data_IF_031419502382
#
_entry.id   IF_031419502382
#
_cell.length_a   1.000
_cell.length_b   1.000
_cell.length_c   1.000
_cell.angle_alpha   90.00
_cell.angle_beta   90.00
_cell.angle_gamma   90.00
#
_symmetry.space_group_name_H-M   'P 1'
#
loop_
_entity.id
_entity.type
_entity.pdbx_description
1 polymer ?
#
# COMPACT_ATOMS: atom_id res chain seq x y z
N UNK A 1 28.91 -18.04 -7.00
CA UNK A 1 27.33 -18.68 -6.66
C UNK A 1 27.00 -18.40 -5.14
N UNK A 2 26.47 -16.90 -4.86
CA UNK A 2 26.53 -17.14 -3.48
C UNK A 2 24.93 -17.33 -3.48
N UNK A 3 24.48 -18.50 -2.52
CA UNK A 3 22.94 -18.83 -2.34
C UNK A 3 22.94 -18.90 -0.90
N UNK A 4 21.90 -19.24 -0.40
CA UNK A 4 21.66 -19.07 1.12
C UNK A 4 22.48 -19.91 1.71
N UNK A 5 23.29 -19.24 2.64
CA UNK A 5 24.42 -19.91 4.01
C UNK A 5 23.54 -20.82 4.96
N UNK A 6 22.35 -20.86 5.24
CA UNK A 6 21.97 -21.68 5.65
C UNK A 6 20.13 -22.24 5.14
N UNK A 7 20.79 -23.09 3.78
CA UNK A 7 20.15 -23.91 3.37
C UNK A 7 18.67 -24.67 3.89
N UNK A 8 19.20 -25.10 4.63
CA UNK A 8 18.20 -26.10 5.44
C UNK A 8 17.20 -25.12 5.77
N UNK A 9 17.88 -24.36 6.82
CA UNK A 9 16.69 -23.02 7.27
C UNK A 9 15.58 -22.14 6.60
N UNK A 10 16.58 -21.77 4.92
CA UNK A 10 15.88 -21.50 3.72
C UNK A 10 14.81 -22.01 3.18
N UNK A 11 14.79 -23.59 3.08
CA UNK A 11 14.10 -24.45 2.75
C UNK A 11 12.77 -24.51 4.02
N UNK A 12 12.85 -24.80 4.98
CA UNK A 12 11.78 -24.25 5.74
C UNK A 12 11.28 -23.39 5.81
N UNK A 13 11.42 -22.36 5.63
CA UNK A 13 10.85 -20.40 5.18
C UNK A 13 10.45 -20.48 4.07
N UNK A 14 11.30 -21.27 3.00
CA UNK A 14 10.21 -21.28 1.50
C UNK A 14 9.19 -21.92 1.01
N UNK A 15 9.31 -23.02 2.00
CA UNK A 15 8.10 -23.58 1.89
C UNK A 15 6.93 -23.65 2.89
N UNK A 16 7.22 -22.55 3.66
CA UNK A 16 6.10 -21.98 4.64
C UNK A 16 4.93 -21.69 3.60
N UNK A 17 3.62 -22.12 3.76
CA UNK A 17 2.49 -21.38 3.21
C UNK A 17 1.42 -20.31 4.05
N UNK A 18 1.48 -19.56 3.39
CA UNK A 18 0.81 -18.27 3.99
C UNK A 18 -0.30 -18.21 3.70
N UNK A 19 -0.97 -18.95 2.57
CA UNK A 19 -2.13 -18.81 1.94
C UNK A 19 -2.92 -20.32 2.05
N UNK A 20 -3.52 -20.82 3.55
CA UNK A 20 -4.45 -21.56 3.43
C UNK A 20 -5.31 -21.94 2.16
N UNK A 21 -5.43 -23.03 1.62
CA UNK A 21 -6.09 -23.27 0.05
C UNK A 21 -8.16 -23.28 0.96
N UNK A 22 -7.93 -23.34 1.67
CA UNK A 22 -9.59 -23.21 2.30
C UNK A 22 -10.18 -22.39 3.16
N UNK A 23 -9.12 -20.87 2.82
CA UNK A 23 -9.22 -19.75 3.74
C UNK A 23 -9.95 -18.63 2.53
N UNK A 24 -11.55 -18.18 2.80
CA UNK A 24 -11.84 -17.64 1.92
C UNK A 24 -11.13 -15.89 1.35
N UNK A 25 -10.52 -14.95 2.40
CA UNK A 25 -9.02 -14.45 2.47
C UNK A 25 -8.21 -14.99 3.29
N UNK A 26 -7.07 -15.54 2.23
CA UNK A 26 -6.05 -15.95 2.67
C UNK A 26 -5.36 -14.95 2.79
N UNK A 27 -3.65 -15.03 3.60
CA UNK A 27 -2.61 -14.06 3.88
C UNK A 27 -2.11 -12.77 3.27
N UNK A 28 -2.06 -13.14 1.91
CA UNK A 28 -1.82 -12.49 0.58
C UNK A 28 -2.72 -11.65 0.57
N UNK A 29 -3.91 -12.14 -0.11
CA UNK A 29 -5.08 -11.35 -0.43
C UNK A 29 -5.83 -10.20 0.79
N UNK A 30 -5.91 -10.61 2.53
CA UNK A 30 -5.27 -9.77 3.11
C UNK A 30 -4.68 -8.49 2.91
N UNK A 31 -3.48 -8.98 2.94
CA UNK A 31 -2.17 -7.78 2.45
C UNK A 31 -2.56 -7.30 1.52
N UNK A 32 -3.21 -7.51 0.47
CA UNK A 32 -3.45 -6.76 -0.79
C UNK A 32 -4.49 -5.57 -0.13
N UNK A 33 -5.71 -6.32 0.22
CA UNK A 33 -6.82 -5.64 0.46
C UNK A 33 -6.52 -4.30 1.47
N UNK A 34 -5.55 -4.38 2.62
CA UNK A 34 -5.57 -3.80 3.10
C UNK A 34 -4.47 -2.53 2.89
N UNK A 35 -3.53 -2.79 2.06
CA UNK A 35 -3.03 -1.67 1.45
C UNK A 35 -3.16 -1.51 0.22
N UNK A 36 -4.58 -1.80 -0.42
CA UNK A 36 -4.62 -1.62 -1.83
C UNK A 36 -3.69 -1.81 -2.94
N UNK A 37 -3.11 -2.69 -2.41
CA UNK A 37 -2.10 -3.41 -3.64
C UNK A 37 -2.92 -4.29 -4.81
N UNK A 38 -2.09 -4.44 -5.95
CA UNK A 38 -2.66 -5.53 -7.01
C UNK A 38 -2.52 -7.18 -6.38
N UNK A 39 -2.99 -8.16 -6.20
CA UNK A 39 -2.94 -9.34 -5.73
C UNK A 39 -1.45 -10.18 -5.49
N UNK A 40 -0.89 -9.88 -7.22
CA UNK A 40 0.35 -10.37 -7.59
C UNK A 40 1.40 -9.53 -6.82
N UNK A 41 1.26 -8.18 -7.19
CA UNK A 41 2.53 -7.59 -5.85
C UNK A 41 2.85 -7.66 -4.59
N UNK A 42 1.52 -8.30 -3.88
CA UNK A 42 1.30 -8.86 -2.18
C UNK A 42 2.07 -10.22 -2.23
N UNK A 43 1.54 -10.85 -3.52
CA UNK A 43 2.35 -12.17 -3.33
C UNK A 43 3.67 -12.43 -3.21
N UNK A 44 3.93 -11.12 -4.24
CA UNK A 44 5.72 -10.91 -3.85
C UNK A 44 6.36 -10.40 -2.94
N UNK A 45 5.52 -9.41 -2.54
CA UNK A 45 5.88 -8.85 -1.10
C UNK A 45 5.81 -10.11 0.04
N UNK A 46 4.96 -10.76 -0.16
CA UNK A 46 5.30 -12.46 1.23
C UNK A 46 6.56 -13.03 0.53
N UNK A 47 6.81 -13.30 -0.40
CA UNK A 47 8.47 -13.93 -1.00
C UNK A 47 9.33 -12.77 -0.41
N UNK A 48 9.24 -11.58 -0.57
CA UNK A 48 10.00 -10.95 0.23
C UNK A 48 10.57 -10.72 1.74
N UNK A 49 9.00 -10.79 2.73
CA UNK A 49 9.17 -10.94 3.50
C UNK A 49 10.08 -12.09 4.72
N UNK A 50 9.46 -13.35 3.32
CA UNK A 50 10.12 -14.81 3.64
C UNK A 50 11.60 -14.44 3.65
N UNK A 51 12.55 -13.30 2.57
CA UNK A 51 14.10 -13.65 2.46
C UNK A 51 14.49 -12.59 3.90
N UNK A 52 13.47 -11.46 4.03
CA UNK A 52 13.80 -10.90 5.43
C UNK A 52 13.69 -11.40 5.97
N UNK A 53 13.11 -12.60 6.79
CA UNK A 53 13.16 -13.01 8.21
C UNK A 53 14.39 -14.29 8.12
N UNK A 54 14.69 -14.48 6.65
CA UNK A 54 15.67 -15.54 6.66
C UNK A 54 16.97 -14.57 7.03
N UNK A 55 17.08 -13.63 6.27
CA UNK A 55 18.25 -12.57 6.87
C UNK A 55 18.04 -12.06 8.43
N UNK A 56 17.43 -11.80 8.94
CA UNK A 56 17.17 -12.04 10.68
C UNK A 56 17.45 -13.33 11.49
N UNK A 57 17.42 -14.67 11.03
CA UNK A 57 17.54 -15.42 11.63
C UNK A 57 19.70 -15.83 11.61
N UNK A 58 20.01 -15.67 10.55
CA UNK A 58 21.21 -15.73 9.80
C UNK A 58 22.34 -14.55 10.38
N UNK A 59 21.44 -13.62 10.53
CA UNK A 59 22.26 -12.08 11.16
C UNK A 59 22.56 -11.90 12.45
N UNK A 60 23.72 -11.11 13.30
CA UNK A 60 23.75 -11.00 14.58
C UNK A 60 23.60 -9.85 14.55
N UNK A 61 23.23 -8.72 13.18
CA UNK A 61 22.97 -6.92 13.03
C UNK A 61 21.39 -6.86 13.22
N UNK A 62 21.33 -5.87 13.52
CA UNK A 62 19.79 -5.06 12.88
C UNK A 62 19.42 -5.07 11.97
N UNK A 63 18.31 -5.46 11.59
CA UNK A 63 18.33 -5.47 10.18
C UNK A 63 17.33 -4.87 10.42
N UNK A 64 16.47 -3.68 8.98
CA UNK A 64 15.22 -3.44 8.70
C UNK A 64 15.05 -3.54 7.49
N UNK A 65 13.34 -3.62 7.29
CA UNK A 65 12.88 -3.80 5.62
C UNK A 65 12.70 -2.80 5.55
N UNK A 66 11.80 -3.05 3.96
CA UNK A 66 11.25 -2.05 3.41
C UNK A 66 9.90 -1.68 3.84
N UNK A 67 9.12 -0.88 4.03
CA UNK A 67 7.83 -0.39 4.06
C UNK A 67 6.79 -1.58 3.97
N UNK A 68 6.94 -1.67 2.46
CA UNK A 68 5.75 -3.56 2.06
C UNK A 68 6.33 -4.72 2.43
N UNK A 69 7.93 -4.80 3.48
CA UNK A 69 7.97 -6.56 3.90
C UNK A 69 7.35 -5.55 5.47
N UNK A 70 7.47 -4.68 5.86
CA UNK A 70 7.08 -4.37 6.96
C UNK A 70 5.56 -4.98 7.21
N UNK A 71 4.75 -3.96 6.16
CA UNK A 71 3.15 -4.67 6.40
C UNK A 71 2.83 -5.73 6.17
N UNK A 72 4.01 -6.66 5.62
CA UNK A 72 3.37 -8.25 5.65
C UNK A 72 4.03 -8.70 7.33
N UNK A 73 4.87 -7.95 8.24
CA UNK A 73 5.08 -8.46 8.84
C UNK A 73 4.38 -7.97 9.73
N UNK A 74 3.96 -6.94 10.24
CA UNK A 74 2.95 -6.23 10.60
C UNK A 74 1.54 -7.02 10.78
N UNK A 75 1.09 -7.53 9.33
CA UNK A 75 -0.05 -8.32 9.20
C UNK A 75 0.19 -9.37 10.06
N UNK A 76 1.57 -10.39 9.68
CA UNK A 76 1.71 -11.68 10.51
C UNK A 76 1.67 -11.90 12.01
N UNK A 77 2.33 -10.47 12.55
CA UNK A 77 1.68 -10.76 13.96
C UNK A 77 0.65 -10.86 14.49
N UNK A 78 -0.17 -9.91 13.77
CA UNK A 78 -1.97 -10.10 14.06
C UNK A 78 -2.58 -11.67 14.34
N UNK A 79 -1.70 -12.25 13.48
CA UNK A 79 -2.18 -13.90 13.32
C UNK A 79 -1.06 -14.57 14.11
N UNK A 80 -1.40 -14.35 15.86
CA UNK A 80 -0.45 -14.28 16.54
C UNK A 80 -0.05 -16.75 16.74
N UNK A 81 -0.99 -17.19 16.60
CA UNK A 81 -0.72 -18.55 16.44
C UNK A 81 -0.16 -18.85 15.22
N UNK A 82 0.03 -18.18 13.88
CA UNK A 82 0.65 -18.72 12.71
C UNK A 82 1.89 -17.77 13.04
N UNK A 83 2.00 -16.76 13.88
CA UNK A 83 3.50 -16.41 14.46
C UNK A 83 4.24 -16.97 14.85
N UNK A 84 3.49 -16.93 15.84
CA UNK A 84 4.55 -17.68 17.35
C UNK A 84 4.49 -18.96 17.04
N UNK A 85 3.14 -19.84 17.20
CA UNK A 85 3.15 -21.30 17.37
C UNK A 85 3.86 -22.07 15.68
N UNK A 86 3.46 -21.57 14.75
CA UNK A 86 3.72 -22.03 13.55
C UNK A 86 5.06 -21.47 12.79
N UNK A 87 5.11 -20.37 12.48
CA UNK A 87 6.69 -19.63 12.06
C UNK A 87 7.47 -19.72 12.63
N UNK A 88 7.83 -18.77 13.95
CA UNK A 88 8.79 -19.18 14.75
C UNK A 88 9.62 -20.12 15.34
N UNK A 89 8.49 -21.19 16.36
CA UNK A 89 8.47 -22.17 17.07
C UNK A 89 9.25 -23.36 15.66
N UNK A 90 8.23 -23.48 14.93
CA UNK A 90 8.01 -24.50 14.10
C UNK A 90 8.86 -24.60 13.11
N UNK A 91 8.75 -23.32 12.04
CA UNK A 91 9.77 -23.19 10.80
C UNK A 91 10.99 -22.46 11.36
N UNK A 92 11.06 -21.53 12.03
CA UNK A 92 12.27 -20.80 12.60
C UNK A 92 13.01 -21.55 13.16
N UNK A 93 12.53 -22.18 14.68
CA UNK A 93 13.44 -22.52 15.40
C UNK A 93 14.23 -21.44 16.75
N UNK A 94 12.96 -20.14 16.19
CA UNK A 94 13.77 -19.48 17.32
C UNK A 94 12.56 -18.15 17.02
N UNK A 95 12.80 -17.09 18.09
CA UNK A 95 11.20 -16.42 17.65
C UNK A 95 12.17 -14.92 17.26
N UNK A 96 11.53 -14.29 16.84
CA UNK A 96 11.98 -12.89 16.32
C UNK A 96 10.89 -11.87 17.02
N UNK A 97 11.27 -10.67 17.29
CA UNK A 97 10.63 -9.93 17.93
C UNK A 97 10.51 -8.35 16.67
N UNK A 98 9.32 -8.04 16.85
CA UNK A 98 9.16 -6.72 16.21
C UNK A 98 9.08 -5.23 17.00
N UNK A 99 10.10 -4.51 17.02
CA UNK A 99 10.45 -3.15 18.19
C UNK A 99 9.93 -2.08 17.59
N UNK A 100 8.65 -1.44 18.31
CA UNK A 100 8.60 0.02 17.15
C UNK A 100 10.21 1.34 17.73
N UNK A 101 10.07 1.92 16.25
CA UNK A 101 11.31 3.20 16.82
C UNK A 101 10.73 3.71 17.91
N UNK A 102 12.06 4.58 18.77
CA UNK A 102 11.81 4.94 19.70
C UNK A 102 11.67 6.59 19.28
N UNK A 103 12.01 6.67 18.17
CA UNK A 103 11.46 8.26 17.27
C UNK A 103 13.09 9.06 17.39
N UNK A 104 13.02 10.18 16.84
CA UNK A 104 14.07 11.44 16.98
C UNK A 104 15.38 10.73 15.79
N UNK A 105 16.70 11.89 15.52
CA UNK A 105 17.41 12.00 15.03
C UNK A 105 18.44 10.84 14.77
N UNK A 106 18.45 10.68 15.99
CA UNK A 106 19.56 9.34 16.30
C UNK A 106 18.51 8.29 15.82
N UNK A 107 17.55 7.86 16.31
CA UNK A 107 16.89 6.67 15.48
C UNK A 107 16.66 6.52 14.16
N UNK A 108 16.12 7.73 13.36
CA UNK A 108 16.12 7.92 12.19
C UNK A 108 17.61 7.15 11.23
N UNK A 109 18.64 7.90 11.75
CA UNK A 109 19.78 7.07 11.38
C UNK A 109 20.63 6.42 11.26
N UNK A 110 20.08 5.51 12.41
CA UNK A 110 20.45 3.74 12.91
C UNK A 110 19.72 3.56 12.04
N UNK A 111 17.97 3.52 11.50
CA UNK A 111 17.13 2.90 10.70
C UNK A 111 17.92 2.99 9.34
N UNK A 112 18.37 4.41 9.14
CA UNK A 112 18.67 4.48 7.71
C UNK A 112 20.07 3.22 7.28
N UNK A 113 20.84 3.22 8.13
CA UNK A 113 22.05 2.43 8.32
C UNK A 113 21.72 1.28 7.97
N UNK A 114 20.69 0.70 9.00
CA UNK A 114 20.28 -0.89 9.24
C UNK A 114 19.66 -1.21 7.94
N UNK A 115 18.87 -0.48 7.17
CA UNK A 115 18.22 -0.82 6.00
C UNK A 115 18.99 -1.30 4.58
N UNK A 116 19.99 -0.26 4.80
CA UNK A 116 21.36 -0.33 3.62
C UNK A 116 21.91 -1.70 4.14
N UNK A 117 22.47 -2.00 5.01
CA UNK A 117 22.54 -2.89 5.25
C UNK A 117 22.09 -4.49 5.39
N UNK A 118 20.55 -4.17 5.36
CA UNK A 118 19.69 -5.19 4.99
C UNK A 118 19.74 -5.80 3.59
N UNK A 119 20.08 -4.61 2.54
CA UNK A 119 20.13 -5.06 1.39
C UNK A 119 21.62 -5.28 0.65
N UNK A 120 22.38 -5.23 1.77
CA UNK A 120 23.84 -5.30 1.40
C UNK A 120 24.35 -7.07 1.66
N UNK A 121 23.63 -7.56 3.07
CA UNK A 121 23.02 -9.01 3.30
C UNK A 121 22.52 -9.86 2.26
N UNK A 122 20.94 -9.30 2.08
CA UNK A 122 20.08 -9.82 0.87
C UNK A 122 21.19 -9.81 -0.40
N UNK A 123 22.03 -8.98 -0.88
CA UNK A 123 23.00 -9.71 -2.17
C UNK A 123 24.21 -10.46 -1.97
N UNK A 124 24.63 -10.44 -0.72
CA UNK A 124 25.69 -11.64 -0.10
C UNK A 124 24.94 -13.11 -0.09
N UNK A 125 23.45 -12.97 0.82
CA UNK A 125 23.04 -14.75 0.74
C UNK A 125 21.85 -15.03 -0.63
N UNK A 126 21.58 -14.00 -1.69
CA UNK A 126 20.80 -14.71 -2.48
C UNK A 126 21.56 -13.78 -4.12
N UNK A 127 22.39 -13.56 -3.88
CA UNK A 127 23.10 -12.82 -4.85
C UNK A 127 22.85 -12.23 -6.24
N UNK A 128 21.25 -11.55 -5.77
CA UNK A 128 21.07 -10.76 -6.33
C UNK A 128 20.05 -9.25 -5.12
N UNK A 129 20.58 -8.35 -6.41
CA UNK A 129 19.71 -6.68 -5.30
C UNK A 129 18.48 -7.55 -5.33
N UNK A 130 17.15 -6.96 -4.11
CA UNK A 130 16.45 -6.87 -4.10
C UNK A 130 15.58 -6.11 -5.08
N UNK A 131 14.38 -6.50 -5.58
CA UNK A 131 13.64 -5.84 -6.44
C UNK A 131 13.16 -4.42 -5.83
N UNK A 132 13.56 -3.67 -6.86
CA UNK A 132 13.37 -1.70 -6.60
C UNK A 132 12.03 -1.23 -6.28
N UNK A 133 10.89 -2.14 -6.93
CA UNK A 133 9.88 -1.77 -6.23
C UNK A 133 9.14 -2.51 -4.87
N UNK A 134 9.80 -3.11 -4.75
CA UNK A 134 9.45 -3.40 -3.16
C UNK A 134 10.53 -2.99 -2.11
N UNK A 135 12.05 -3.19 -2.66
CA UNK A 135 12.71 -2.29 -1.68
C UNK A 135 13.27 -0.92 -2.44
N UNK A 136 12.85 -0.14 -2.50
CA UNK A 136 13.46 1.44 -2.91
C UNK A 136 14.68 1.90 -2.17
N UNK A 137 15.02 3.25 -3.11
CA UNK A 137 16.01 3.61 -2.05
C UNK A 137 16.06 4.41 -1.03
N UNK A 138 16.95 4.60 -0.11
CA UNK A 138 16.64 5.09 1.21
C UNK A 138 15.82 6.29 1.02
N UNK A 139 16.69 6.74 0.09
CA UNK A 139 15.09 8.61 -0.03
C UNK A 139 14.06 8.51 -0.32
N UNK A 140 13.97 6.98 -0.59
CA UNK A 140 12.27 6.92 -0.95
C UNK A 140 11.48 6.35 0.10
N UNK A 141 12.24 5.35 0.70
CA UNK A 141 11.53 4.92 2.13
C UNK A 141 11.53 5.50 3.63
N UNK A 142 12.66 6.55 3.46
CA UNK A 142 12.79 7.30 4.57
C UNK A 142 12.25 8.97 4.22
N UNK A 143 11.98 8.96 3.09
CA UNK A 143 11.20 9.99 2.49
C UNK A 143 10.02 10.85 2.97
N UNK A 144 9.54 12.42 3.03
CA UNK A 144 8.34 12.77 3.17
C UNK A 144 7.21 12.46 2.57
N UNK A 145 7.15 11.44 2.00
CA UNK A 145 6.26 10.64 0.68
C UNK A 145 5.03 10.20 1.70
N UNK A 146 5.35 9.60 2.88
CA UNK A 146 4.09 8.70 3.48
C UNK A 146 4.19 8.87 4.80
N UNK A 147 3.65 9.80 5.39
CA UNK A 147 3.19 9.56 6.60
C UNK A 147 1.40 8.74 6.74
N UNK A 148 1.46 7.68 6.67
CA UNK A 148 0.58 6.69 6.69
C UNK A 148 -0.56 7.42 7.02
N UNK A 149 -1.11 8.22 6.34
CA UNK A 149 -3.06 8.53 7.00
C UNK A 149 -4.21 7.56 7.09
N UNK A 150 -4.16 7.08 7.55
CA UNK A 150 -5.44 6.35 7.36
C UNK A 150 -6.73 7.12 7.35
N UNK A 151 -7.15 7.15 6.02
CA UNK A 151 -8.34 8.08 5.66
C UNK A 151 -9.23 7.49 5.35
N UNK A 152 -10.66 7.80 5.93
CA UNK A 152 -11.76 6.98 5.82
C UNK A 152 -12.20 7.33 4.28
N UNK A 153 -12.32 6.78 3.32
CA UNK A 153 -12.62 7.09 1.86
C UNK A 153 -14.31 7.07 1.68
N UNK A 154 -14.69 6.66 2.45
CA UNK A 154 -15.94 6.15 2.48
C UNK A 154 -16.83 7.71 2.61
N UNK A 155 -15.83 8.46 3.50
CA UNK A 155 -16.56 9.92 4.29
C UNK A 155 -16.07 11.15 3.20
N UNK A 156 -15.19 10.58 2.17
CA UNK A 156 -15.12 11.61 1.16
C UNK A 156 -15.95 11.68 0.28
N UNK A 157 -16.31 13.11 -0.56
CA UNK A 157 -16.69 13.45 -1.15
C UNK A 157 -16.10 13.00 -2.60
N UNK A 158 -17.14 12.06 -3.99
CA UNK A 158 -16.74 11.61 -4.74
C UNK A 158 -17.85 11.91 -5.77
N UNK A 159 -17.11 12.38 -6.89
CA UNK A 159 -17.50 13.03 -8.03
C UNK A 159 -17.81 11.89 -9.07
N UNK A 160 -18.67 11.40 -9.96
CA UNK A 160 -18.90 9.85 -10.60
C UNK A 160 -18.75 10.90 -11.83
N UNK A 161 -18.13 9.70 -13.00
CA UNK A 161 -18.08 10.08 -14.29
C UNK A 161 -19.26 10.91 -15.36
N UNK A 162 -20.56 10.33 -14.81
CA UNK A 162 -21.30 11.06 -15.15
C UNK A 162 -21.82 11.94 -14.65
N UNK A 163 -21.48 12.61 -13.64
CA UNK A 163 -21.27 13.88 -13.22
C UNK A 163 -20.91 15.05 -13.87
N UNK A 164 -19.00 14.68 -14.40
CA UNK A 164 -18.41 15.15 -15.10
C UNK A 164 -19.13 15.31 -16.30
N UNK A 165 -19.68 14.11 -16.75
CA UNK A 165 -19.95 14.34 -18.40
C UNK A 165 -20.80 15.59 -18.16
N UNK A 166 -21.97 15.74 -17.59
CA UNK A 166 -23.21 16.22 -17.53
C UNK A 166 -22.46 17.41 -16.90
N UNK A 167 -21.87 18.33 -16.28
CA UNK A 167 -20.83 19.27 -15.93
C UNK A 167 -20.63 19.82 -17.39
N UNK A 168 -19.75 19.04 -18.13
CA UNK A 168 -18.75 19.79 -19.33
C UNK A 168 -19.96 19.60 -20.17
N UNK A 169 -21.30 19.34 -20.29
CA UNK A 169 -22.14 19.28 -21.41
C UNK A 169 -23.02 20.57 -21.47
N UNK A 170 -23.24 21.01 -19.59
CA UNK A 170 -23.70 22.19 -19.81
C UNK A 170 -22.57 23.45 -19.62
N UNK A 171 -21.69 23.44 -19.38
CA UNK A 171 -20.05 24.25 -19.61
C UNK A 171 -20.06 24.39 -21.44
N UNK A 172 -20.08 23.30 -21.98
CA UNK A 172 -20.06 23.32 -23.41
C UNK A 172 -21.68 24.41 -24.36
N UNK A 173 -22.45 23.53 -23.33
CA UNK A 173 -23.54 24.48 -23.94
C UNK A 173 -24.43 26.21 -23.55
N UNK A 174 -23.37 26.71 -22.58
CA UNK A 174 -23.59 27.75 -21.86
C UNK A 174 -22.82 28.89 -22.86
N UNK A 175 -21.32 28.43 -22.93
CA UNK A 175 -20.23 28.74 -24.15
C UNK A 175 -21.21 28.78 -25.42
N UNK A 176 -21.52 27.91 -26.21
CA UNK A 176 -22.32 27.85 -27.32
C UNK A 176 -23.67 28.75 -27.52
N UNK A 177 -24.53 28.97 -26.66
CA UNK A 177 -25.75 29.91 -26.67
C UNK A 177 -24.94 31.36 -26.06
N UNK A 178 -23.74 31.65 -25.31
CA UNK A 178 -22.90 33.04 -25.32
C UNK A 178 -22.52 33.28 -27.13
N UNK A 179 -22.21 32.15 -27.64
CA UNK A 179 -21.60 32.80 -28.88
C UNK A 179 -22.58 32.67 -29.90
N UNK A 180 -23.95 32.34 -30.05
CA UNK A 180 -24.88 32.33 -30.92
C UNK A 180 -26.29 33.42 -30.88
N UNK A 181 -26.22 33.87 -29.60
CA UNK A 181 -27.66 35.01 -29.24
C UNK A 181 -26.80 36.59 -29.74
N UNK A 182 -27.68 36.85 -30.14
CA UNK A 182 -27.75 38.95 -29.69
C UNK A 182 -27.34 39.07 -28.34
N UNK A 183 -26.62 39.60 -27.57
CA UNK A 183 -26.67 40.31 -26.47
C UNK A 183 -27.52 41.32 -26.09
N UNK A 184 -28.49 41.21 -26.69
CA UNK A 184 -29.55 43.02 -26.55
C UNK A 184 -31.01 41.84 -25.44
N UNK A 185 -31.38 40.72 -25.75
CA UNK A 185 -32.19 40.06 -25.00
C UNK A 185 -32.17 39.73 -23.43
N UNK A 186 -32.72 40.38 -22.51
CA UNK A 186 -32.36 39.75 -21.41
C UNK A 186 -32.42 38.21 -20.87
N UNK A 187 -33.30 37.72 -22.04
CA UNK A 187 -33.36 36.22 -21.71
C UNK A 187 -32.55 34.81 -21.88
N UNK A 188 -31.02 35.68 -22.07
CA UNK A 188 -30.04 35.03 -21.73
C UNK A 188 -29.60 34.54 -20.68
N UNK A 189 -29.56 35.22 -19.93
CA UNK A 189 -29.40 35.65 -18.45
C UNK A 189 -30.33 34.51 -17.79
N UNK A 190 -31.28 34.38 -17.88
CA UNK A 190 -32.66 33.17 -17.57
C UNK A 190 -31.88 31.51 -18.29
N UNK A 191 -31.65 31.39 -19.12
CA UNK A 191 -31.07 30.50 -19.61
C UNK A 191 -29.69 29.82 -18.85
N UNK A 192 -28.78 30.87 -18.73
CA UNK A 192 -27.40 30.92 -18.18
C UNK A 192 -27.59 30.38 -16.55
N UNK A 193 -28.16 31.13 -15.89
CA UNK A 193 -28.77 31.32 -14.51
C UNK A 193 -29.57 29.66 -14.13
N UNK A 194 -30.48 29.35 -15.07
CA UNK A 194 -31.27 27.85 -15.05
C UNK A 194 -29.77 26.39 -15.27
N UNK A 195 -29.59 27.19 -16.39
CA UNK A 195 -29.02 25.49 -16.22
C UNK A 195 -27.00 26.06 -15.39
N UNK A 196 -26.72 27.13 -14.72
CA UNK A 196 -25.93 26.86 -13.68
C UNK A 196 -26.82 26.35 -12.56
N UNK A 197 -28.09 26.67 -12.54
CA UNK A 197 -28.33 25.96 -11.10
C UNK A 197 -28.82 24.56 -11.23
N UNK A 198 -28.90 23.91 -12.56
CA UNK A 198 -29.32 22.77 -12.73
C UNK A 198 -27.85 21.70 -12.66
N UNK A 199 -26.90 22.15 -12.94
CA UNK A 199 -25.21 21.74 -12.86
C UNK A 199 -24.70 21.96 -11.47
N UNK A 200 -25.37 22.99 -10.59
CA UNK A 200 -24.80 22.67 -9.07
C UNK A 200 -25.90 21.47 -8.20
N UNK A 201 -26.74 21.95 -8.84
CA UNK A 201 -27.85 20.70 -8.03
C UNK A 201 -27.02 19.18 -8.13
N UNK A 202 -26.80 18.80 -9.95
CA UNK A 202 -25.92 17.41 -10.13
C UNK A 202 -24.50 17.54 -9.91
N UNK A 203 -24.04 18.59 -9.70
CA UNK A 203 -22.81 18.14 -9.32
C UNK A 203 -22.57 18.18 -7.22
N UNK A 204 -23.57 18.14 -6.65
CA UNK A 204 -23.37 18.29 -5.28
C UNK A 204 -22.94 16.61 -5.17
N UNK A 205 -22.15 16.59 -4.39
CA UNK A 205 -21.48 15.25 -4.06
C UNK A 205 -22.42 14.37 -3.54
N UNK A 206 -22.39 12.97 -3.45
CA UNK A 206 -23.77 12.50 -3.31
C UNK A 206 -22.83 10.95 -2.11
N UNK A 207 -23.11 11.22 -0.93
CA UNK A 207 -22.65 10.58 -0.26
C UNK A 207 -23.09 8.82 -0.12
N UNK A 208 -21.78 8.15 -0.22
CA UNK A 208 -22.03 6.21 -0.70
C UNK A 208 -23.01 6.28 0.14
N UNK A 209 -24.00 5.20 -0.37
CA UNK A 209 -24.51 4.44 0.28
C UNK A 209 -23.75 3.49 1.17
N UNK A 210 -23.98 3.14 2.31
CA UNK A 210 -23.68 2.49 3.58
C UNK A 210 -23.96 1.48 2.94
N UNK A 211 -22.77 0.51 2.66
CA UNK A 211 -22.64 -1.40 2.04
C UNK A 211 -22.73 -1.91 3.15
N UNK A 212 -23.71 -1.98 3.74
CA UNK A 212 -24.16 -2.87 5.18
C UNK A 212 -22.73 -4.28 4.53
N UNK A 213 -22.24 -4.64 5.52
CA UNK A 213 -21.80 -5.47 5.57
C UNK A 213 -22.36 -7.22 6.32
#
# INVERSE_FOLDING_TARGET
>A
MSGPSDLNLWHRIEGYNFDQPDINLPFSARLARENGWPPEFAQRVVEEYKKFVYLMCVSDEMLTPSQEVDEAWHLHLVYTRSYWDNFCRRVLGRDIHHEPTEGGAAENSKFHDCYRRTKERYQEEFGTMPPSDIWPGEQIRFGDAERHTVVETSRLPYVTKSQLGTAAFYAFFVLWAGWSLDWNSSAWMLIVGMAAFVALTRLLPVGRPRRNR
#
